data_IF_344144608029
#
_entry.id   IF_344144608029
#
_cell.length_a   1.000
_cell.length_b   1.000
_cell.length_c   1.000
_cell.angle_alpha   90.00
_cell.angle_beta   90.00
_cell.angle_gamma   90.00
#
_symmetry.space_group_name_H-M   'P 1'
#
loop_
_entity.id
_entity.type
_entity.pdbx_description
1 polymer ?
#
# COMPACT_ATOMS: atom_id res chain seq x y z
N UNK A 1 24.61 -24.00 29.49
CA UNK A 1 24.65 -23.64 28.00
C UNK A 1 24.36 -24.42 27.13
N UNK A 2 22.58 -24.29 26.99
CA UNK A 2 22.47 -25.41 25.81
C UNK A 2 21.94 -25.08 24.85
N UNK A 3 22.52 -25.44 24.02
CA UNK A 3 22.82 -25.29 22.59
C UNK A 3 21.01 -25.56 21.74
N UNK A 4 21.06 -24.55 21.46
CA UNK A 4 19.80 -24.22 20.26
C UNK A 4 20.29 -25.18 18.90
N UNK A 5 19.60 -25.82 18.58
CA UNK A 5 19.72 -26.52 17.48
C UNK A 5 19.97 -26.56 16.12
N UNK A 6 20.76 -26.56 15.81
CA UNK A 6 20.81 -25.90 13.83
C UNK A 6 19.75 -26.27 13.25
N UNK A 7 18.62 -27.43 13.61
CA UNK A 7 17.50 -27.82 13.46
C UNK A 7 16.72 -26.89 12.77
N UNK A 8 16.55 -25.87 14.02
CA UNK A 8 15.27 -25.27 13.94
C UNK A 8 15.77 -23.69 12.48
N UNK A 9 17.09 -23.48 11.95
CA UNK A 9 17.27 -22.78 11.27
C UNK A 9 16.82 -23.27 10.05
N UNK A 10 17.07 -24.63 9.78
CA UNK A 10 17.16 -25.41 8.57
C UNK A 10 15.18 -25.12 8.34
N UNK A 11 14.33 -25.26 9.35
CA UNK A 11 12.60 -25.42 8.84
C UNK A 11 12.62 -24.04 8.55
N UNK A 12 13.09 -23.07 8.83
CA UNK A 12 12.96 -21.32 8.51
C UNK A 12 13.56 -21.48 7.20
N UNK A 13 14.28 -21.96 6.42
CA UNK A 13 14.99 -21.85 4.70
C UNK A 13 13.80 -22.91 4.07
N UNK A 14 13.22 -23.80 4.56
CA UNK A 14 12.06 -24.79 3.46
C UNK A 14 10.69 -24.69 2.93
N UNK A 15 10.61 -23.47 3.92
CA UNK A 15 9.10 -22.37 3.30
C UNK A 15 9.30 -21.77 2.39
N UNK A 16 10.40 -21.28 1.56
CA UNK A 16 10.79 -20.48 0.62
C UNK A 16 10.19 -20.62 -0.72
N UNK A 17 9.82 -22.16 -0.85
CA UNK A 17 9.24 -22.57 -2.06
C UNK A 17 8.01 -21.79 -2.59
N UNK A 18 7.45 -20.68 -1.86
CA UNK A 18 6.13 -20.42 -2.31
C UNK A 18 6.63 -18.75 -2.44
N UNK A 19 7.66 -18.69 -2.85
CA UNK A 19 8.12 -17.24 -3.25
C UNK A 19 8.33 -17.18 -4.72
N UNK A 20 7.37 -17.46 -5.47
CA UNK A 20 7.89 -16.83 -7.06
C UNK A 20 7.89 -15.58 -7.86
N UNK A 21 8.54 -14.92 -8.33
CA UNK A 21 9.19 -13.87 -8.79
C UNK A 21 8.56 -14.09 -10.26
N UNK A 22 6.41 -13.60 -10.61
CA UNK A 22 6.36 -13.49 -11.54
C UNK A 22 6.78 -12.53 -12.56
N UNK A 23 7.22 -12.54 -14.17
CA UNK A 23 7.22 -12.03 -14.59
C UNK A 23 6.61 -10.73 -15.52
N UNK A 24 6.59 -9.47 -14.82
CA UNK A 24 5.37 -9.01 -15.07
C UNK A 24 4.74 -8.53 -16.58
N UNK A 25 3.50 -8.40 -16.97
CA UNK A 25 2.60 -8.25 -17.94
C UNK A 25 3.16 -7.28 -18.80
N UNK A 26 3.58 -7.38 -20.58
CA UNK A 26 4.09 -6.39 -21.56
C UNK A 26 3.46 -5.02 -21.51
N UNK A 27 2.25 -4.97 -20.63
CA UNK A 27 1.44 -3.98 -21.12
C UNK A 27 0.80 -3.65 -19.75
N UNK A 28 0.62 -2.91 -18.96
CA UNK A 28 -0.05 -2.31 -17.38
C UNK A 28 -1.38 -2.57 -17.87
N UNK A 29 -1.87 -3.15 -16.89
CA UNK A 29 -3.36 -3.40 -16.86
C UNK A 29 -4.12 -1.97 -15.98
N UNK A 30 -4.27 -0.98 -16.09
CA UNK A 30 -4.87 0.20 -15.39
C UNK A 30 -6.52 -0.29 -15.16
N UNK A 31 -6.80 -1.11 -14.16
CA UNK A 31 -8.19 -0.88 -13.72
C UNK A 31 -9.26 0.32 -14.46
N UNK A 32 -10.35 0.60 -14.58
CA UNK A 32 -11.23 1.36 -14.55
C UNK A 32 -12.32 1.42 -13.29
N UNK A 33 -12.87 2.81 -13.01
CA UNK A 33 -13.87 2.78 -12.39
C UNK A 33 -14.60 1.44 -11.84
N UNK A 34 -14.92 0.51 -10.79
CA UNK A 34 -15.66 -0.23 -10.49
C UNK A 34 -16.63 0.14 -9.71
N UNK A 35 -17.87 -0.96 -10.02
CA UNK A 35 -19.07 -0.61 -8.76
C UNK A 35 -18.75 -0.41 -7.62
N UNK A 36 -18.84 0.87 -6.39
CA UNK A 36 -20.35 1.28 -6.98
C UNK A 36 -19.71 2.90 -7.87
N UNK A 37 -18.90 3.06 -8.10
CA UNK A 37 -18.50 4.42 -8.81
C UNK A 37 -18.49 4.45 -9.99
N UNK A 38 -19.00 2.97 -10.75
CA UNK A 38 -18.62 3.20 -12.10
C UNK A 38 -19.27 4.25 -13.25
N UNK A 39 -20.11 5.28 -12.82
CA UNK A 39 -20.96 6.46 -13.18
C UNK A 39 -20.14 7.49 -13.01
N UNK A 40 -19.25 7.70 -12.18
CA UNK A 40 -18.37 8.53 -11.37
C UNK A 40 -17.39 8.94 -12.36
N UNK A 41 -16.98 9.61 -13.48
CA UNK A 41 -15.98 10.02 -14.11
C UNK A 41 -14.65 10.62 -13.14
N UNK A 42 -15.21 11.10 -11.65
CA UNK A 42 -14.06 11.44 -10.77
C UNK A 42 -12.78 10.49 -10.41
N UNK A 43 -13.25 9.25 -10.61
CA UNK A 43 -11.97 8.27 -10.48
C UNK A 43 -11.74 7.90 -11.37
N UNK A 44 -11.97 8.60 -12.66
CA UNK A 44 -11.03 8.08 -14.13
C UNK A 44 -9.64 8.97 -13.93
N UNK A 45 -9.03 8.53 -14.09
CA UNK A 45 -7.26 8.94 -14.17
C UNK A 45 -6.77 9.38 -15.68
N UNK A 46 -7.63 9.00 -16.96
CA UNK A 46 -7.50 9.94 -17.92
C UNK A 46 -8.25 11.23 -18.04
N UNK A 47 -8.90 11.23 -17.54
CA UNK A 47 -10.49 12.64 -17.28
C UNK A 47 -9.65 13.60 -16.60
N UNK A 48 -9.11 13.27 -15.04
CA UNK A 48 -8.13 14.13 -14.75
C UNK A 48 -6.84 14.27 -14.08
N UNK A 49 -6.26 13.39 -14.85
CA UNK A 49 -5.16 13.55 -15.16
C UNK A 49 -4.24 14.07 -16.69
N UNK A 50 -5.59 15.33 -16.92
CA UNK A 50 -4.48 15.40 -18.36
C UNK A 50 -3.51 16.09 -18.43
N UNK A 51 -2.08 15.40 -19.10
CA UNK A 51 -0.85 15.77 -19.23
C UNK A 51 -0.01 15.15 -18.51
N UNK A 52 -0.83 13.81 -17.61
CA UNK A 52 0.40 13.21 -16.47
C UNK A 52 -0.15 11.57 -16.87
N UNK A 53 1.09 10.76 -16.60
CA UNK A 53 0.80 9.41 -16.99
C UNK A 53 -0.02 9.04 -16.15
N UNK A 54 -1.38 8.18 -17.07
CA UNK A 54 -2.70 7.62 -16.15
C UNK A 54 -1.90 6.50 -14.74
N UNK A 55 -0.71 5.55 -15.11
CA UNK A 55 -0.47 4.86 -15.20
C UNK A 55 0.46 5.07 -13.51
N UNK A 56 1.17 6.18 -13.57
CA UNK A 56 1.81 6.93 -12.22
C UNK A 56 0.57 7.12 -11.05
N UNK A 57 -0.28 8.11 -11.92
CA UNK A 57 -1.54 8.13 -10.77
C UNK A 57 -2.20 7.01 -10.43
N UNK A 58 -2.01 5.71 -10.70
CA UNK A 58 -2.82 4.68 -10.55
C UNK A 58 -1.78 4.14 -9.39
N UNK A 59 -0.36 4.47 -9.59
CA UNK A 59 0.58 3.97 -8.91
C UNK A 59 0.30 4.64 -7.43
N UNK A 60 0.19 5.91 -7.26
CA UNK A 60 -0.11 6.99 -6.21
C UNK A 60 -1.33 6.57 -5.40
N UNK A 61 -1.97 6.20 -6.02
CA UNK A 61 -3.83 5.40 -5.40
C UNK A 61 -3.25 4.60 -4.73
N UNK A 62 -2.38 3.60 -5.52
CA UNK A 62 -2.46 2.23 -4.50
C UNK A 62 -1.53 2.52 -3.63
N UNK A 63 -0.15 2.93 -3.48
CA UNK A 63 0.22 3.53 -2.57
C UNK A 63 -0.36 4.05 -1.21
N UNK A 64 -1.38 5.06 -1.07
CA UNK A 64 -1.43 5.75 -0.15
C UNK A 64 -3.35 5.01 -0.35
N UNK A 65 -3.68 3.90 -0.31
CA UNK A 65 -4.98 3.23 -0.20
C UNK A 65 -4.03 1.97 0.36
N UNK A 66 -3.00 1.49 0.36
CA UNK A 66 -2.14 0.75 1.53
C UNK A 66 -1.70 0.83 3.17
N UNK A 67 -1.32 2.53 2.37
CA UNK A 67 -1.13 2.92 3.63
C UNK A 67 -2.20 3.44 4.83
N UNK A 68 -3.56 3.50 4.11
CA UNK A 68 -4.70 4.29 5.14
C UNK A 68 -5.42 2.75 5.46
N UNK A 69 -5.41 1.44 4.76
CA UNK A 69 -5.72 0.51 5.25
C UNK A 69 -5.15 0.02 6.53
N UNK A 70 -3.99 0.07 6.67
CA UNK A 70 -2.83 -0.19 7.56
C UNK A 70 -3.32 0.76 8.67
N UNK A 71 -3.14 1.89 8.25
CA UNK A 71 -3.55 3.55 9.19
C UNK A 71 -5.18 2.63 9.89
N UNK A 72 -5.84 2.99 8.94
CA UNK A 72 -7.71 2.84 9.41
C UNK A 72 -7.72 1.29 10.95
N UNK A 73 -6.44 0.20 10.77
CA UNK A 73 -6.47 -0.60 11.17
C UNK A 73 -5.36 -0.13 12.45
N UNK A 74 -4.18 0.64 12.36
CA UNK A 74 -3.74 0.98 13.88
C UNK A 74 -3.89 1.99 14.13
N UNK A 75 -4.83 2.93 14.33
CA UNK A 75 -5.48 3.86 15.03
C UNK A 75 -6.73 3.18 16.01
N UNK A 76 -7.32 2.76 15.95
CA UNK A 76 -8.54 1.91 16.93
C UNK A 76 -7.65 0.94 17.47
N UNK A 77 -6.24 -0.04 17.28
CA UNK A 77 -5.54 -0.33 18.27
C UNK A 77 -4.65 0.28 19.23
N UNK A 78 -4.17 1.29 18.58
CA UNK A 78 -3.20 2.15 19.42
C UNK A 78 -3.66 2.78 20.49
N UNK A 79 -5.47 2.73 20.16
CA UNK A 79 -6.50 3.35 21.42
C UNK A 79 -6.69 2.13 22.57
N UNK A 80 -6.69 1.26 22.28
CA UNK A 80 -6.55 -0.16 22.53
C UNK A 80 -5.46 -0.21 24.11
N UNK A 81 -4.54 0.37 23.34
CA UNK A 81 -3.02 -0.26 23.95
C UNK A 81 -2.64 0.97 24.84
N UNK A 82 -3.20 2.02 25.15
CA UNK A 82 -3.05 3.48 25.61
C UNK A 82 -4.07 4.31 25.37
N UNK A 83 -4.39 4.69 26.82
CA UNK A 83 -6.08 5.74 27.52
C UNK A 83 -5.78 7.08 27.37
N UNK A 84 -5.18 7.19 25.23
CA UNK A 84 -4.39 8.67 25.21
C UNK A 84 -5.45 8.64 24.06
N UNK A 85 -5.29 9.62 23.76
CA UNK A 85 -5.81 10.26 22.01
C UNK A 85 -4.18 9.68 20.66
N UNK A 86 -5.05 8.76 20.25
CA UNK A 86 -4.29 8.18 18.68
C UNK A 86 -3.64 8.89 18.22
N UNK A 87 -3.99 10.82 17.55
CA UNK A 87 -3.19 11.29 17.77
C UNK A 87 -1.90 11.72 18.04
N UNK A 88 -1.85 11.77 19.33
CA UNK A 88 -0.75 12.01 20.15
C UNK A 88 0.30 10.91 20.05
N UNK A 89 -0.20 9.58 20.08
CA UNK A 89 0.44 8.27 20.35
C UNK A 89 2.01 8.59 19.47
N UNK A 90 2.01 8.95 18.48
CA UNK A 90 3.18 9.28 17.26
C UNK A 90 3.89 10.41 17.83
N UNK A 91 3.87 11.15 18.42
CA UNK A 91 4.36 12.34 19.04
C UNK A 91 4.98 11.94 20.26
N UNK A 92 4.32 11.12 21.52
CA UNK A 92 5.25 10.32 22.34
C UNK A 92 6.08 9.19 21.64
N UNK A 93 5.94 8.45 21.02
CA UNK A 93 6.51 7.11 20.62
C UNK A 93 7.51 7.48 18.98
N UNK A 94 8.72 8.28 19.19
CA UNK A 94 9.10 8.38 18.29
C UNK A 94 9.87 7.19 17.27
N UNK A 95 10.01 6.32 18.10
CA UNK A 95 10.63 4.85 17.68
C UNK A 95 9.73 4.45 16.70
N UNK A 96 8.17 4.44 17.33
CA UNK A 96 7.41 4.06 15.88
C UNK A 96 6.97 4.76 14.71
N UNK A 97 7.49 5.79 15.29
CA UNK A 97 7.04 6.95 13.61
C UNK A 97 8.44 6.53 12.81
N UNK A 98 9.94 6.64 13.57
CA UNK A 98 10.81 6.42 12.90
C UNK A 98 10.64 4.69 12.13
N UNK A 99 10.26 3.88 12.41
CA UNK A 99 10.34 2.68 12.04
C UNK A 99 9.40 2.52 11.06
N UNK A 100 7.73 2.88 11.49
CA UNK A 100 6.73 3.46 10.03
C UNK A 100 7.52 3.96 8.89
N UNK A 101 8.43 5.22 8.74
CA UNK A 101 8.97 6.16 8.02
C UNK A 101 9.83 5.07 7.16
N UNK A 102 11.00 4.21 8.15
CA UNK A 102 11.42 3.45 7.43
C UNK A 102 11.07 2.44 6.91
N UNK A 103 9.77 1.40 7.26
CA UNK A 103 9.51 0.67 5.93
C UNK A 103 9.09 1.12 4.65
N UNK A 104 8.23 2.72 4.71
CA UNK A 104 7.88 3.42 3.95
C UNK A 104 8.43 3.92 2.67
N UNK A 105 9.98 4.69 3.05
CA UNK A 105 11.26 4.46 2.38
C UNK A 105 11.77 3.41 1.87
N UNK A 106 11.68 2.04 2.35
CA UNK A 106 12.07 0.81 1.53
C UNK A 106 11.34 0.38 0.55
N UNK A 107 10.16 0.51 0.69
CA UNK A 107 9.23 0.38 -0.25
C UNK A 107 9.07 1.11 -1.16
N UNK A 108 9.13 2.06 -1.39
CA UNK A 108 9.36 3.54 -1.96
C UNK A 108 10.57 3.19 -3.17
N UNK A 109 11.52 3.23 -2.49
CA UNK A 109 12.89 2.08 -2.58
C UNK A 109 12.92 1.50 -4.02
N UNK A 110 12.12 0.36 -3.26
CA UNK A 110 12.09 -0.78 -4.07
C UNK A 110 11.08 -0.23 -5.34
N UNK A 111 10.64 0.36 -4.98
CA UNK A 111 9.61 0.60 -5.95
C UNK A 111 10.61 1.85 -7.53
N UNK A 112 10.96 2.58 -6.91
CA UNK A 112 11.96 3.77 -7.89
C UNK A 112 12.85 2.71 -8.75
N UNK A 113 13.76 1.31 -7.62
CA UNK A 113 14.59 0.32 -8.27
C UNK A 113 13.88 -0.32 -9.50
N UNK A 114 12.83 -0.69 -9.27
CA UNK A 114 11.61 -1.64 -10.42
C UNK A 114 11.05 -0.61 -11.95
N UNK A 115 10.23 0.38 -11.40
CA UNK A 115 9.54 1.23 -12.32
C UNK A 115 9.67 1.94 -12.29
N UNK A 116 10.66 2.66 -11.94
CA UNK A 116 10.85 4.22 -12.52
C UNK A 116 11.66 4.45 -13.23
N UNK A 117 11.59 5.43 -14.70
CA UNK A 117 12.69 5.44 -15.18
C UNK A 117 14.09 5.95 -14.81
N UNK A 118 14.77 6.26 -15.31
CA UNK A 118 16.59 7.00 -14.73
C UNK A 118 15.68 8.30 -15.05
N UNK A 119 15.80 8.78 -13.77
CA UNK A 119 15.11 10.25 -13.23
C UNK A 119 16.28 11.35 -14.18
N UNK A 120 17.23 11.21 -14.57
CA UNK A 120 18.15 12.06 -15.62
C UNK A 120 17.65 12.35 -17.10
N UNK A 121 17.02 11.24 -17.48
CA UNK A 121 16.19 11.22 -18.95
C UNK A 121 15.26 11.81 -18.46
N UNK A 122 14.32 10.71 -17.78
CA UNK A 122 12.43 11.58 -17.75
C UNK A 122 12.35 11.97 -16.16
N UNK A 123 12.07 12.86 -15.92
CA UNK A 123 11.82 13.38 -13.80
C UNK A 123 10.59 12.67 -13.88
N UNK A 124 10.14 11.77 -12.99
CA UNK A 124 8.81 11.13 -12.64
C UNK A 124 8.01 9.99 -13.47
N UNK A 125 8.34 9.79 -14.49
CA UNK A 125 8.51 8.78 -15.42
C UNK A 125 8.35 7.01 -15.13
N UNK A 126 7.24 6.44 -15.64
CA UNK A 126 7.25 5.49 -15.12
C UNK A 126 7.56 4.42 -16.79
N UNK A 127 8.42 3.14 -16.22
CA UNK A 127 8.48 2.81 -17.43
C UNK A 127 7.05 1.95 -18.09
N UNK A 128 7.37 1.79 -19.71
CA UNK A 128 6.31 1.31 -20.13
C UNK A 128 5.36 -0.32 -19.67
N UNK A 129 6.51 -0.91 -19.93
CA UNK A 129 6.66 -2.42 -19.42
C UNK A 129 6.31 -2.52 -17.82
N UNK A 130 5.77 -1.57 -16.75
CA UNK A 130 5.88 -1.31 -15.34
C UNK A 130 4.55 -1.45 -15.40
N UNK A 131 3.51 -2.37 -14.16
CA UNK A 131 2.67 -2.50 -13.92
C UNK A 131 2.45 -1.74 -12.63
N UNK A 132 1.58 -0.95 -12.56
CA UNK A 132 1.59 -0.18 -11.41
C UNK A 132 1.05 -0.93 -9.99
N UNK A 133 1.85 -0.65 -8.89
CA UNK A 133 1.93 -1.25 -7.30
C UNK A 133 2.03 -2.76 -7.43
N UNK A 134 2.74 -2.91 -8.58
CA UNK A 134 3.82 -4.70 -8.54
C UNK A 134 4.79 -4.69 -7.46
N UNK A 135 5.08 -5.62 -6.40
CA UNK A 135 5.99 -5.47 -5.84
C UNK A 135 6.69 -6.92 -6.52
N UNK A 136 6.11 -7.58 -7.36
CA UNK A 136 7.09 -8.72 -7.84
C UNK A 136 6.78 -9.77 -6.77
N UNK A 137 5.90 -9.58 -5.83
CA UNK A 137 5.39 -10.31 -4.92
C UNK A 137 3.91 -10.96 -5.31
N UNK A 138 3.77 -12.42 -5.07
CA UNK A 138 2.61 -12.80 -5.27
C UNK A 138 2.82 -14.42 -4.22
N UNK A 139 1.21 -14.12 -3.57
CA UNK A 139 0.59 -15.24 -2.79
C UNK A 139 0.02 -15.94 -3.05
N UNK A 140 0.34 -17.14 -4.10
CA UNK A 140 -0.63 -17.73 -4.67
C UNK A 140 -1.69 -17.05 -5.58
N UNK A 141 -1.54 -16.01 -6.38
CA UNK A 141 -2.87 -15.48 -7.00
C UNK A 141 -2.51 -15.96 -8.57
N UNK A 142 -3.48 -16.24 -8.95
CA UNK A 142 -3.82 -17.52 -10.17
C UNK A 142 -4.28 -16.09 -10.93
N UNK A 143 -3.61 -16.15 -12.13
CA UNK A 143 -3.90 -15.10 -13.36
C UNK A 143 -5.38 -15.01 -13.63
N UNK A 144 -6.66 -15.65 -13.55
CA UNK A 144 -7.72 -15.64 -13.54
C UNK A 144 -8.73 -14.74 -12.37
N UNK A 145 -7.74 -14.88 -11.58
CA UNK A 145 -8.49 -14.32 -10.06
C UNK A 145 -7.90 -12.86 -9.84
N UNK A 146 -6.67 -12.25 -10.54
CA UNK A 146 -5.41 -11.31 -10.20
C UNK A 146 -6.78 -9.88 -10.39
N UNK A 147 -7.42 -10.16 -11.64
CA UNK A 147 -8.45 -8.92 -12.03
C UNK A 147 -9.58 -8.36 -11.08
N UNK A 148 -9.88 -9.64 -10.33
CA UNK A 148 -11.28 -9.40 -9.32
C UNK A 148 -10.48 -9.05 -7.72
N UNK A 149 -9.19 -9.35 -7.75
CA UNK A 149 -8.56 -9.02 -6.25
C UNK A 149 -8.09 -8.00 -6.78
N UNK A 150 -7.36 -7.15 -7.42
CA UNK A 150 -6.95 -5.72 -7.88
C UNK A 150 -8.42 -4.96 -7.41
N UNK A 151 -9.61 -5.07 -8.38
CA UNK A 151 -10.76 -4.26 -7.67
C UNK A 151 -11.03 -4.45 -6.48
N UNK A 152 -10.80 -5.13 -5.68
CA UNK A 152 -11.29 -5.74 -3.80
C UNK A 152 -10.04 -4.97 -3.69
N UNK A 153 -9.07 -4.65 -4.01
CA UNK A 153 -7.99 -3.91 -3.36
C UNK A 153 -8.40 -2.46 -3.34
N UNK A 154 -8.60 -2.16 -4.72
CA UNK A 154 -8.82 -0.44 -4.77
C UNK A 154 -9.81 -0.21 -3.97
N UNK A 155 -11.26 -0.65 -4.04
CA UNK A 155 -12.53 -0.08 -3.11
C UNK A 155 -12.41 -0.14 -1.91
N UNK A 156 -11.53 -1.19 -1.25
CA UNK A 156 -10.89 -1.23 0.32
C UNK A 156 -10.08 -0.44 0.19
N UNK A 157 -9.11 -0.28 -0.74
CA UNK A 157 -8.15 1.38 -0.70
C UNK A 157 -9.07 2.16 -0.38
N UNK A 158 -10.12 2.89 -1.36
CA UNK A 158 -10.56 4.11 -1.74
C UNK A 158 -11.31 4.35 0.05
N UNK A 159 -12.03 3.12 0.24
CA UNK A 159 -12.95 3.66 1.52
C UNK A 159 -12.11 3.47 2.68
N UNK A 160 -10.66 3.22 2.65
CA UNK A 160 -10.03 3.11 3.84
C UNK A 160 -9.34 4.58 4.18
N UNK A 161 -9.49 5.14 3.00
CA UNK A 161 -8.70 6.74 2.80
C UNK A 161 -9.26 7.38 3.39
N UNK A 162 -11.04 7.27 3.03
CA UNK A 162 -12.03 8.35 3.50
C UNK A 162 -12.15 8.41 5.04
N UNK A 163 -12.16 6.69 5.46
CA UNK A 163 -12.04 6.69 6.51
C UNK A 163 -11.48 7.10 8.00
N UNK A 164 -10.17 6.60 7.49
CA UNK A 164 -9.10 7.27 8.74
C UNK A 164 -8.97 8.69 8.74
N UNK A 165 -9.43 9.87 7.20
CA UNK A 165 -9.47 10.73 7.22
C UNK A 165 -10.81 11.25 8.60
N UNK A 166 -12.03 10.83 8.30
CA UNK A 166 -12.81 10.73 9.05
C UNK A 166 -12.87 10.36 10.51
N UNK A 167 -12.02 9.26 10.94
CA UNK A 167 -11.48 9.52 12.17
C UNK A 167 -10.40 10.25 12.82
N UNK A 168 -9.64 10.52 11.85
CA UNK A 168 -9.00 11.17 12.67
C UNK A 168 -9.46 12.87 12.91
N UNK A 169 -10.37 13.25 11.94
CA UNK A 169 -11.23 14.70 11.95
C UNK A 169 -11.71 14.45 13.29
N UNK A 170 -12.98 13.46 14.01
CA UNK A 170 -13.71 13.64 14.78
C UNK A 170 -12.24 13.73 15.64
N UNK A 171 -11.49 12.66 16.18
CA UNK A 171 -10.65 12.80 17.87
C UNK A 171 -10.25 14.25 17.52
N UNK A 172 -9.92 14.97 16.47
CA UNK A 172 -9.26 16.34 16.81
C UNK A 172 -10.30 17.13 16.80
N UNK A 173 -11.39 17.18 16.72
CA UNK A 173 -12.42 17.61 16.96
C UNK A 173 -13.25 17.43 18.35
N UNK A 174 -13.27 16.35 18.54
CA UNK A 174 -14.15 16.39 19.76
C UNK A 174 -13.48 15.96 21.38
N UNK A 175 -12.00 16.04 20.77
CA UNK A 175 -10.76 15.54 21.70
C UNK A 175 -10.93 13.97 22.61
N UNK A 176 -12.12 13.21 22.05
CA UNK A 176 -12.08 12.23 22.85
C UNK A 176 -11.69 11.09 21.53
N UNK A 177 -11.54 9.88 22.48
CA UNK A 177 -10.76 8.80 22.09
C UNK A 177 -12.30 8.14 20.81
N UNK A 178 -11.87 7.20 19.93
CA UNK A 178 -13.01 6.50 19.47
C UNK A 178 -13.68 5.49 19.60
N UNK A 179 -12.97 4.59 20.43
CA UNK A 179 -13.44 3.66 20.81
C UNK A 179 -13.13 4.10 22.91
#
# INVERSE_FOLDING_TARGET
MRCVSLSSVVVVLATTSAFGFQDAKLKPDIRGPTAPFENVKLFDQYVFAKGVQPAYMREAELKHGRLAMVAALLLPLSEQFSDRLGINFFQENPEFVVSGLSLMVLNEFTSMVYGWEDPLVKPFALKEDYQPGDLKFTLGVTEETMGTQMDKELNNGRLAMIGIFGMMVQELVTHQQLF
#
